data_IF_148407096126
#
_entry.id   IF_148407096126
#
_cell.length_a   1.000
_cell.length_b   1.000
_cell.length_c   1.000
_cell.angle_alpha   90.00
_cell.angle_beta   90.00
_cell.angle_gamma   90.00
#
_symmetry.space_group_name_H-M   'P 1'
#
loop_
_entity.id
_entity.type
_entity.pdbx_description
1 polymer ?
#
# COMPACT_ATOMS: atom_id res chain seq x y z
N UNK A 1 -14.52 4.37 -24.61
CA UNK A 1 -14.01 5.10 -24.88
C UNK A 1 -12.85 4.54 -25.79
N UNK A 2 -12.45 4.75 -27.19
CA UNK A 2 -11.61 4.86 -28.31
C UNK A 2 -10.01 4.78 -28.17
N UNK A 3 -9.59 5.22 -27.04
CA UNK A 3 -8.30 5.86 -27.03
C UNK A 3 -7.87 4.90 -25.31
N UNK A 4 -8.54 4.68 -24.67
CA UNK A 4 -8.21 3.94 -23.48
C UNK A 4 -7.45 2.74 -23.72
N UNK A 5 -8.02 1.50 -24.42
CA UNK A 5 -7.38 0.16 -24.75
C UNK A 5 -5.43 0.63 -25.09
N UNK A 6 -5.38 1.63 -25.98
CA UNK A 6 -3.82 2.14 -26.69
C UNK A 6 -3.25 2.83 -25.16
N UNK A 7 -3.67 3.45 -24.55
CA UNK A 7 -3.07 3.76 -23.73
C UNK A 7 -2.72 2.81 -22.45
N UNK A 8 -3.39 1.81 -22.11
CA UNK A 8 -3.45 1.31 -21.38
C UNK A 8 -2.08 0.27 -21.82
N UNK A 9 -1.65 -0.20 -22.70
CA UNK A 9 -1.27 -0.79 -23.80
C UNK A 9 0.49 0.19 -23.57
N UNK A 10 0.45 1.57 -23.73
CA UNK A 10 1.56 2.35 -23.25
C UNK A 10 1.72 2.30 -22.16
N UNK A 11 0.93 2.37 -21.00
CA UNK A 11 1.07 2.33 -19.80
C UNK A 11 1.92 1.01 -19.75
N UNK A 12 1.88 -0.34 -20.27
CA UNK A 12 2.19 -1.41 -19.73
C UNK A 12 3.67 -1.97 -20.47
N UNK A 13 3.99 -0.21 -21.48
CA UNK A 13 5.45 -0.46 -21.41
C UNK A 13 6.55 -0.43 -20.78
N UNK A 14 8.10 -1.04 -20.52
CA UNK A 14 8.60 -1.22 -19.87
C UNK A 14 9.35 0.62 -19.69
N UNK A 15 10.38 0.92 -19.19
CA UNK A 15 11.45 2.06 -19.06
C UNK A 15 12.36 1.59 -20.09
N UNK A 16 12.39 2.54 -20.84
CA UNK A 16 13.46 2.25 -21.98
C UNK A 16 14.65 2.86 -21.76
N UNK A 17 15.96 2.47 -22.67
CA UNK A 17 17.12 3.23 -22.49
C UNK A 17 16.96 4.83 -22.65
N UNK A 18 15.95 5.25 -23.46
CA UNK A 18 15.85 6.28 -23.39
C UNK A 18 15.40 7.46 -22.53
N UNK A 19 14.21 6.38 -21.73
CA UNK A 19 13.03 6.93 -20.75
C UNK A 19 13.66 6.15 -19.31
N UNK A 20 14.63 6.28 -18.33
CA UNK A 20 15.15 4.93 -17.78
C UNK A 20 14.40 5.25 -16.56
N UNK A 21 13.84 6.28 -16.23
CA UNK A 21 13.00 6.58 -15.52
C UNK A 21 11.16 6.39 -15.43
N UNK A 22 11.14 6.17 -16.91
CA UNK A 22 9.28 5.85 -17.37
C UNK A 22 8.46 7.52 -16.72
N UNK A 23 9.25 8.47 -17.50
CA UNK A 23 8.66 9.26 -17.12
C UNK A 23 7.47 9.67 -18.18
N UNK A 24 7.19 9.06 -19.57
CA UNK A 24 5.90 8.94 -19.87
C UNK A 24 5.16 8.04 -19.35
N UNK A 25 5.69 7.16 -18.80
CA UNK A 25 4.30 6.29 -18.19
C UNK A 25 3.83 6.68 -16.54
N UNK A 26 4.82 7.88 -15.88
CA UNK A 26 4.34 8.85 -14.98
C UNK A 26 3.24 9.33 -15.57
N UNK A 27 3.69 10.52 -16.51
CA UNK A 27 2.21 11.33 -17.07
C UNK A 27 0.75 10.37 -17.43
N UNK A 28 1.14 9.17 -17.95
CA UNK A 28 0.14 8.44 -18.61
C UNK A 28 -0.64 7.73 -17.60
N UNK A 29 0.03 7.75 -16.13
CA UNK A 29 -0.72 7.22 -15.00
C UNK A 29 -1.20 8.12 -14.32
N UNK A 30 -0.71 9.64 -14.23
CA UNK A 30 -1.27 10.45 -13.80
C UNK A 30 -3.02 10.27 -14.67
N UNK A 31 -2.61 10.60 -16.16
CA UNK A 31 -3.92 11.02 -16.95
C UNK A 31 -5.32 10.08 -16.76
N UNK A 32 -4.46 7.79 -16.95
CA UNK A 32 -5.48 7.39 -16.48
C UNK A 32 -5.82 7.17 -15.38
N UNK A 33 -4.78 6.69 -14.24
CA UNK A 33 -5.36 6.11 -13.14
C UNK A 33 -5.75 7.22 -12.09
N UNK A 34 -5.21 8.48 -12.32
CA UNK A 34 -5.94 9.62 -11.40
C UNK A 34 -6.76 10.42 -11.93
N UNK A 35 -7.47 10.60 -13.23
CA UNK A 35 -8.27 11.11 -14.02
C UNK A 35 -9.36 10.17 -15.04
N UNK A 36 -8.61 9.72 -15.60
CA UNK A 36 -9.89 8.82 -16.58
C UNK A 36 -10.76 7.62 -15.60
N UNK A 37 -9.60 6.68 -15.32
CA UNK A 37 -10.13 5.55 -14.12
C UNK A 37 -10.61 5.95 -12.58
N UNK A 38 -10.73 7.28 -12.58
CA UNK A 38 -10.54 7.62 -11.25
C UNK A 38 -12.22 6.94 -10.47
N UNK A 39 -13.34 7.02 -11.00
CA UNK A 39 -14.67 6.84 -10.46
C UNK A 39 -15.21 5.21 -11.12
N UNK A 40 -14.51 4.90 -12.12
CA UNK A 40 -15.39 3.47 -12.44
C UNK A 40 -14.45 2.69 -13.04
N UNK A 41 -14.22 1.58 -13.07
CA UNK A 41 -13.51 0.65 -14.11
C UNK A 41 -14.63 -0.56 -14.90
N UNK A 42 -15.72 0.04 -15.34
CA UNK A 42 -17.02 -0.64 -15.88
C UNK A 42 -16.34 -0.58 -17.70
N UNK A 43 -16.38 -1.74 -18.33
CA UNK A 43 -15.59 -1.70 -19.69
C UNK A 43 -14.27 -2.07 -20.18
N UNK A 44 -13.72 -1.81 -19.32
CA UNK A 44 -12.24 -1.71 -19.22
C UNK A 44 -11.56 -3.05 -19.23
N UNK A 45 -10.83 -3.38 -20.37
CA UNK A 45 -10.26 -4.72 -21.00
C UNK A 45 -9.60 -4.67 -19.19
N UNK A 46 -9.53 -6.02 -18.55
CA UNK A 46 -8.92 -6.45 -17.57
C UNK A 46 -7.61 -6.68 -17.48
N UNK A 47 -7.65 -7.63 -18.38
CA UNK A 47 -5.88 -7.85 -19.06
C UNK A 47 -4.81 -6.65 -19.45
N UNK A 48 -5.58 -5.53 -20.20
CA UNK A 48 -5.01 -4.50 -20.51
C UNK A 48 -4.68 -4.09 -19.32
N UNK A 49 -5.71 -3.60 -17.88
CA UNK A 49 -5.61 -3.33 -16.48
C UNK A 49 -4.49 -3.48 -16.08
N UNK A 50 -4.67 -4.93 -15.70
CA UNK A 50 -3.64 -5.69 -15.02
C UNK A 50 -2.21 -5.39 -15.67
N UNK A 51 -1.63 -5.39 -17.08
CA UNK A 51 -0.85 -5.43 -17.70
C UNK A 51 0.22 -3.58 -16.99
N UNK A 52 -0.99 -3.14 -17.41
CA UNK A 52 -0.28 -1.57 -17.02
C UNK A 52 -0.43 -1.21 -15.55
N UNK A 53 -0.93 -2.00 -14.67
CA UNK A 53 -0.70 -1.48 -13.43
C UNK A 53 0.44 -2.09 -12.94
N UNK A 54 0.85 -3.73 -13.24
CA UNK A 54 2.22 -4.49 -12.97
C UNK A 54 3.33 -3.60 -13.34
N UNK A 55 2.93 -3.37 -14.14
CA UNK A 55 4.39 -2.19 -15.02
C UNK A 55 4.50 -0.82 -14.46
N UNK A 56 3.48 -0.12 -13.88
CA UNK A 56 3.46 1.24 -13.85
C UNK A 56 4.01 0.87 -11.79
N UNK A 57 3.80 -0.01 -11.56
CA UNK A 57 4.35 -0.64 -10.12
C UNK A 57 5.70 -0.43 -9.99
N UNK A 58 6.54 -0.97 -11.33
CA UNK A 58 7.99 -0.71 -11.02
C UNK A 58 8.56 0.33 -11.25
N UNK A 59 7.72 1.39 -12.15
CA UNK A 59 8.18 2.87 -12.48
C UNK A 59 9.29 3.58 -11.40
N UNK A 60 10.02 4.33 -11.44
CA UNK A 60 10.69 4.86 -10.55
C UNK A 60 10.34 5.70 -9.73
N UNK A 61 9.31 6.22 -10.16
CA UNK A 61 8.38 7.74 -9.62
C UNK A 61 7.68 7.52 -8.49
N UNK A 62 7.78 7.75 -7.16
CA UNK A 62 6.81 7.57 -6.33
C UNK A 62 5.19 7.91 -6.49
N UNK A 63 5.02 9.03 -7.58
CA UNK A 63 3.82 9.81 -8.17
C UNK A 63 3.18 8.74 -8.65
N UNK A 64 3.89 8.45 -9.48
CA UNK A 64 3.35 7.56 -10.64
C UNK A 64 2.75 6.09 -9.92
N UNK A 65 3.67 5.51 -9.28
CA UNK A 65 3.74 4.19 -8.18
C UNK A 65 2.03 4.40 -7.46
N UNK A 66 1.96 5.71 -7.15
CA UNK A 66 0.38 5.86 -5.76
C UNK A 66 -0.46 6.27 -6.56
N UNK A 67 -0.77 6.92 -7.85
CA UNK A 67 -1.76 6.83 -9.10
C UNK A 67 -2.95 5.55 -8.79
N UNK A 68 -1.74 4.34 -8.39
CA UNK A 68 -2.04 2.97 -8.86
C UNK A 68 -2.92 2.18 -7.65
N UNK A 69 -2.67 3.51 -6.42
CA UNK A 69 -3.31 2.86 -5.13
C UNK A 69 -4.82 3.43 -5.49
N UNK A 70 -5.29 4.38 -6.07
CA UNK A 70 -6.66 5.01 -6.37
C UNK A 70 -7.39 3.38 -6.84
N UNK A 71 -7.23 2.79 -7.73
CA UNK A 71 -7.55 1.66 -8.16
C UNK A 71 -8.29 0.62 -7.58
N UNK A 72 -7.14 0.07 -6.15
CA UNK A 72 -7.38 -0.98 -5.26
C UNK A 72 -9.10 -1.29 -4.85
N UNK A 73 -9.08 0.20 -4.42
CA UNK A 73 -10.40 -0.03 -4.08
C UNK A 73 -11.65 -0.71 -4.76
N UNK A 74 -11.15 -0.65 -6.09
CA UNK A 74 -12.49 -1.02 -6.86
C UNK A 74 -12.59 -2.35 -7.58
N UNK A 75 -10.97 -2.90 -7.58
CA UNK A 75 -10.63 -4.18 -7.90
C UNK A 75 -11.23 -5.29 -6.60
N UNK A 76 -11.96 -6.66 -6.91
CA UNK A 76 -12.48 -7.75 -6.56
C UNK A 76 -11.01 -8.21 -5.86
N UNK A 77 -11.32 -9.62 -5.46
CA UNK A 77 -10.17 -10.11 -4.74
C UNK A 77 -9.50 -11.08 -6.12
N UNK A 78 -10.35 -11.73 -6.99
CA UNK A 78 -9.91 -12.04 -8.14
C UNK A 78 -8.82 -11.39 -8.86
N UNK A 79 -9.39 -9.35 -8.93
CA UNK A 79 -8.62 -9.12 -10.39
C UNK A 79 -7.70 -8.82 -9.47
N UNK A 80 -7.09 -8.76 -8.01
CA UNK A 80 -5.98 -7.84 -6.83
C UNK A 80 -5.20 -9.61 -7.16
N UNK A 81 -5.59 -10.65 -6.85
CA UNK A 81 -4.76 -11.94 -6.47
C UNK A 81 -3.43 -11.94 -7.73
N UNK A 82 -3.79 -11.70 -8.97
CA UNK A 82 -2.50 -11.89 -9.94
C UNK A 82 -1.44 -10.56 -9.59
N UNK A 83 -1.82 -9.51 -8.67
CA UNK A 83 -1.07 -8.58 -8.67
C UNK A 83 -0.23 -8.39 -7.34
N UNK A 84 -0.95 -9.68 -6.65
CA UNK A 84 -0.24 -9.27 -5.62
C UNK A 84 1.50 -9.44 -5.03
N UNK A 85 1.97 -10.20 -6.05
CA UNK A 85 3.46 -10.19 -5.64
C UNK A 85 4.20 -8.43 -6.07
N UNK A 86 3.32 -8.13 -6.93
CA UNK A 86 3.57 -6.65 -7.36
C UNK A 86 3.42 -6.09 -6.32
N UNK A 87 2.19 -6.21 -5.82
CA UNK A 87 1.88 -4.84 -5.02
C UNK A 87 3.09 -4.97 -3.27
N UNK A 88 3.24 -6.43 -3.13
CA UNK A 88 4.36 -6.81 -1.64
C UNK A 88 5.60 -5.69 -2.36
N UNK A 89 6.22 -6.27 -3.44
CA UNK A 89 7.25 -5.49 -3.86
C UNK A 89 7.68 -4.30 -3.71
N UNK A 90 6.09 -3.39 -4.12
CA UNK A 90 5.43 -2.26 -4.29
C UNK A 90 5.84 -1.51 -2.98
N UNK A 91 5.71 -2.54 -1.65
CA UNK A 91 5.20 -1.94 -0.31
C UNK A 91 6.82 -2.34 0.26
N UNK A 92 7.49 -2.85 -0.06
CA UNK A 92 8.50 -3.63 0.69
C UNK A 92 9.75 -2.47 0.11
N UNK A 93 9.35 -1.98 -1.62
CA UNK A 93 11.04 -0.96 -2.28
C UNK A 93 10.28 0.22 -2.22
N UNK A 94 10.38 1.44 -1.46
CA UNK A 94 10.48 2.68 -1.64
C UNK A 94 10.79 3.49 -3.47
N UNK A 95 10.04 3.76 -3.72
CA UNK A 95 10.96 4.41 -5.05
C UNK A 95 12.16 5.25 -4.96
N UNK A 96 13.01 5.21 -5.90
CA UNK A 96 14.39 5.63 -6.21
C UNK A 96 13.76 7.38 -6.30
N UNK A 97 12.40 7.85 -7.04
CA UNK A 97 12.43 9.21 -7.21
C UNK A 97 11.09 9.58 -6.69
N UNK A 98 10.53 10.55 -6.85
CA UNK A 98 9.25 11.64 -6.22
C UNK A 98 9.02 10.83 -4.93
N UNK A 99 10.14 10.68 -3.63
CA UNK A 99 10.51 10.09 -2.49
C UNK A 99 8.96 11.00 -1.80
N UNK A 100 8.71 12.32 -1.89
CA UNK A 100 7.52 12.64 -1.02
C UNK A 100 6.20 12.25 -0.96
N UNK A 101 6.12 10.91 -2.33
CA UNK A 101 4.97 10.36 -2.42
C UNK A 101 5.40 8.92 -3.05
N UNK A 102 6.40 8.76 -2.03
CA UNK A 102 7.20 7.02 -2.17
C UNK A 102 6.01 6.10 -1.32
N UNK A 103 5.54 6.91 -0.26
CA UNK A 103 4.55 6.20 1.22
C UNK A 103 3.25 5.46 0.72
N UNK A 104 2.16 6.69 -0.29
CA UNK A 104 1.15 6.32 -0.67
C UNK A 104 1.25 5.52 -1.53
N UNK A 105 1.79 4.64 -2.14
CA UNK A 105 1.83 3.66 -2.70
C UNK A 105 1.91 2.36 -1.97
N UNK A 106 2.57 2.14 -1.10
CA UNK A 106 2.53 1.28 0.40
C UNK A 106 1.81 1.48 0.94
N UNK A 107 1.37 1.98 1.43
CA UNK A 107 0.32 2.65 2.66
C UNK A 107 -1.14 1.30 1.87
N UNK A 108 -1.32 1.81 0.56
CA UNK A 108 -2.64 1.92 -0.08
C UNK A 108 -2.39 -0.13 -0.56
N UNK A 109 -1.25 -0.66 -0.49
CA UNK A 109 -1.09 -1.66 -0.66
C UNK A 109 -0.76 -2.60 0.95
N UNK A 110 -0.71 -1.75 1.79
CA UNK A 110 -1.54 -2.47 2.61
C UNK A 110 -2.43 -2.57 3.30
N UNK A 111 -3.47 -1.30 3.19
CA UNK A 111 -4.91 -1.43 3.21
C UNK A 111 -5.19 -2.07 2.17
N UNK A 112 -5.26 -2.86 1.11
CA UNK A 112 -5.57 -3.65 0.25
C UNK A 112 -5.29 -5.50 0.74
N UNK A 113 -4.03 -5.16 1.18
CA UNK A 113 -3.46 -6.80 1.95
C UNK A 113 -4.46 -7.21 3.16
N UNK A 114 -5.02 -5.97 4.02
CA UNK A 114 -5.82 -5.58 5.08
C UNK A 114 -7.07 -6.35 4.87
N UNK A 115 -8.01 -5.94 3.54
CA UNK A 115 -8.62 -5.45 3.13
C UNK A 115 -9.05 -7.01 2.68
N UNK A 116 -8.12 -8.10 2.42
CA UNK A 116 -8.13 -9.08 2.04
C UNK A 116 -7.76 -10.36 2.57
N UNK A 117 -7.08 -9.62 3.77
CA UNK A 117 -7.10 -10.35 4.73
C UNK A 117 -5.38 -11.27 4.48
N UNK A 118 -4.73 -10.68 4.48
CA UNK A 118 -3.37 -11.01 3.68
C UNK A 118 -2.68 -11.26 4.92
N UNK A 119 -2.10 -12.47 5.76
CA UNK A 119 -1.14 -12.06 6.79
C UNK A 119 -0.02 -11.70 6.78
N UNK A 120 0.72 -11.95 5.22
CA UNK A 120 2.24 -11.14 5.12
C UNK A 120 2.27 -9.33 5.78
N UNK A 121 1.14 -9.01 4.91
CA UNK A 121 0.91 -7.50 5.36
C UNK A 121 0.74 -7.26 6.87
N UNK A 122 0.81 -7.92 7.84
CA UNK A 122 0.69 -7.44 9.16
C UNK A 122 2.36 -7.46 9.16
N UNK A 123 3.37 -7.48 8.95
CA UNK A 123 4.61 -7.72 9.14
C UNK A 123 5.47 -6.53 8.19
N UNK A 124 4.58 -6.10 7.35
CA UNK A 124 4.98 -5.48 6.36
C UNK A 124 4.84 -3.62 6.87
N UNK A 125 3.22 -3.65 7.66
CA UNK A 125 2.81 -2.74 8.39
C UNK A 125 4.24 -1.97 9.04
N UNK A 126 5.06 -3.25 10.29
CA UNK A 126 6.22 -2.26 10.96
C UNK A 126 7.00 -2.00 9.58
N UNK A 127 7.02 -2.51 9.13
CA UNK A 127 8.22 -2.02 8.08
C UNK A 127 8.10 -0.53 7.28
N UNK A 128 6.69 -0.15 7.08
CA UNK A 128 6.50 1.13 6.77
C UNK A 128 6.50 1.61 7.47
N UNK A 129 6.08 1.78 8.44
CA UNK A 129 6.11 2.73 9.72
C UNK A 129 7.14 3.86 9.83
N UNK A 130 8.53 3.36 10.00
CA UNK A 130 9.85 3.71 9.86
C UNK A 130 9.62 4.75 11.18
N UNK A 131 9.82 4.65 12.07
CA UNK A 131 9.49 5.67 13.20
C UNK A 131 10.61 7.10 13.66
N UNK A 132 11.43 6.52 13.01
CA UNK A 132 12.43 7.92 12.61
C UNK A 132 12.69 8.40 11.60
N UNK A 133 11.73 8.30 10.24
CA UNK A 133 11.80 8.97 9.11
C UNK A 133 10.49 10.05 9.56
N UNK A 134 10.94 11.19 8.63
CA UNK A 134 9.90 12.19 8.56
C UNK A 134 8.00 11.79 7.89
N UNK A 135 7.38 12.46 8.08
CA UNK A 135 6.12 11.57 7.26
C UNK A 135 5.17 10.80 8.55
N UNK A 136 6.32 9.85 9.48
CA UNK A 136 5.38 8.65 9.79
C UNK A 136 4.04 8.93 11.27
N UNK A 137 4.25 10.58 11.28
CA UNK A 137 2.68 10.98 11.89
C UNK A 137 1.69 10.31 11.01
N UNK A 138 1.33 10.82 10.22
CA UNK A 138 0.46 9.73 8.44
C UNK A 138 0.50 8.42 9.15
N UNK A 139 1.87 8.00 8.24
CA UNK A 139 2.11 6.35 8.02
C UNK A 139 1.79 5.32 9.41
N UNK A 140 2.12 5.85 10.29
CA UNK A 140 1.93 5.23 11.59
C UNK A 140 0.38 4.76 11.94
N UNK A 141 -0.18 5.77 12.24
CA UNK A 141 -1.97 5.32 12.31
C UNK A 141 -2.57 4.59 11.29
N UNK A 142 -2.10 4.46 9.99
CA UNK A 142 -2.69 3.94 8.43
C UNK A 142 -2.19 2.69 8.80
N UNK A 143 -0.97 2.34 9.00
CA UNK A 143 -0.78 0.83 9.59
C UNK A 143 -1.13 0.17 10.13
N UNK A 144 -1.31 1.18 11.82
CA UNK A 144 -2.49 0.42 12.90
C UNK A 144 -3.62 0.34 12.30
N UNK A 145 -4.23 1.26 11.91
CA UNK A 145 -5.85 0.79 10.86
C UNK A 145 -5.90 -0.61 10.45
N UNK A 146 -4.45 -0.88 9.63
CA UNK A 146 -4.78 -2.23 8.53
C UNK A 146 -4.48 -3.20 9.78
N UNK A 147 -3.62 -2.62 10.85
CA UNK A 147 -3.36 -3.92 11.90
C UNK A 147 -4.80 -4.49 12.35
N UNK A 148 -5.60 -3.13 12.95
CA UNK A 148 -6.67 -3.95 13.72
C UNK A 148 -7.74 -4.35 12.87
N UNK A 149 -7.61 -4.23 11.53
CA UNK A 149 -8.67 -4.70 10.93
C UNK A 149 -8.39 -6.58 11.40
N UNK A 150 -7.28 -7.19 11.42
CA UNK A 150 -7.12 -8.75 11.45
C UNK A 150 -7.95 -8.94 12.49
N UNK A 151 -8.20 -8.69 13.43
CA UNK A 151 -8.43 -9.06 14.79
C UNK A 151 -7.99 -9.99 15.18
N UNK A 152 -8.20 -11.05 16.49
CA UNK A 152 -7.66 -11.81 16.98
C UNK A 152 -6.51 -12.74 16.15
N UNK A 153 -6.75 -12.56 14.57
CA UNK A 153 -5.51 -13.22 14.09
C UNK A 153 -4.37 -12.48 14.09
N UNK A 154 -3.95 -11.15 14.44
CA UNK A 154 -3.11 -10.20 14.58
C UNK A 154 -2.74 -10.13 16.33
N UNK A 155 -3.02 -11.53 16.85
CA UNK A 155 -2.32 -12.10 18.35
C UNK A 155 -0.45 -12.04 17.94
N UNK A 156 -0.05 -12.97 16.81
CA UNK A 156 1.30 -13.16 16.80
C UNK A 156 1.88 -12.16 16.99
N UNK A 157 1.58 -11.14 16.55
CA UNK A 157 2.41 -9.84 16.59
C UNK A 157 2.06 -8.67 17.68
N UNK A 158 1.24 -9.33 18.69
CA UNK A 158 1.57 -8.64 19.91
C UNK A 158 2.78 -8.34 20.39
N UNK A 159 3.63 -9.07 20.46
CA UNK A 159 5.28 -8.76 20.68
C UNK A 159 5.80 -7.53 19.88
N UNK A 160 5.64 -7.47 18.95
CA UNK A 160 5.92 -6.52 18.17
C UNK A 160 5.02 -5.02 18.34
N UNK A 161 3.89 -5.29 18.56
CA UNK A 161 3.55 -4.38 18.88
C UNK A 161 4.15 -3.51 19.94
N UNK A 162 3.47 -4.43 21.33
CA UNK A 162 4.40 -3.84 22.65
C UNK A 162 6.14 -3.46 21.94
N UNK A 163 6.88 -4.01 21.65
CA UNK A 163 7.79 -3.35 21.19
C UNK A 163 7.36 -1.69 20.63
N UNK A 164 6.92 -1.71 19.43
CA UNK A 164 6.77 -0.38 19.05
C UNK A 164 6.34 1.06 19.85
N UNK A 165 5.21 0.35 20.85
CA UNK A 165 5.15 1.52 21.99
C UNK A 165 6.29 1.67 22.86
N UNK A 166 7.00 0.76 23.23
CA UNK A 166 8.31 1.27 23.83
C UNK A 166 8.78 1.67 23.04
N UNK A 167 9.18 1.76 22.05
CA UNK A 167 10.24 2.64 21.32
C UNK A 167 9.71 4.14 20.87
N UNK A 168 8.48 4.64 20.88
CA UNK A 168 7.88 5.24 20.61
C UNK A 168 7.65 6.29 21.84
N UNK A 169 7.54 5.81 22.99
CA UNK A 169 7.37 6.22 24.19
C UNK A 169 8.97 6.72 24.67
N UNK A 170 10.38 5.94 23.82
CA UNK A 170 11.40 6.46 23.89
C UNK A 170 11.98 7.38 22.88
N UNK A 171 11.30 7.88 21.97
CA UNK A 171 11.32 8.56 21.07
C UNK A 171 11.53 9.83 21.31
N UNK A 172 12.49 11.22 20.95
CA UNK A 172 12.79 12.09 20.92
C UNK A 172 11.25 12.82 20.55
N UNK A 173 10.80 12.76 19.78
CA UNK A 173 9.24 13.38 19.60
C UNK A 173 8.08 12.88 20.23
N UNK A 174 8.06 12.16 21.07
CA UNK A 174 6.91 11.61 21.83
C UNK A 174 5.80 12.33 21.82
N UNK A 175 6.14 13.51 22.65
CA UNK A 175 5.15 14.45 23.10
C UNK A 175 4.36 14.90 21.53
N UNK A 176 4.60 14.99 20.40
CA UNK A 176 4.51 14.89 19.13
C UNK A 176 3.59 13.52 18.98
N UNK A 177 3.25 12.35 19.01
CA UNK A 177 3.35 11.20 19.13
C UNK A 177 2.45 10.50 20.27
N UNK A 178 1.84 11.37 21.15
CA UNK A 178 1.09 10.96 22.23
C UNK A 178 -0.17 10.35 21.75
N UNK A 179 -1.12 10.62 21.06
CA UNK A 179 -2.18 10.61 20.25
C UNK A 179 -1.48 9.04 19.45
N UNK A 180 -1.00 8.77 19.04
CA UNK A 180 -0.54 7.55 18.34
C UNK A 180 0.19 6.36 19.15
N UNK A 181 0.74 6.49 20.44
CA UNK A 181 1.10 5.89 21.46
C UNK A 181 0.12 5.09 22.07
N UNK A 182 -0.89 6.29 22.29
CA UNK A 182 -2.30 5.81 22.98
C UNK A 182 -2.85 4.59 22.11
N UNK A 183 -2.98 5.01 20.46
CA UNK A 183 -3.59 4.32 19.45
C UNK A 183 -3.17 2.86 19.77
N UNK A 184 -1.63 2.67 19.61
CA UNK A 184 -0.89 1.30 19.81
C UNK A 184 -1.49 0.87 21.00
N UNK A 185 -1.23 1.25 22.58
CA UNK A 185 -1.98 0.98 23.80
C UNK A 185 -3.62 0.47 23.19
N UNK A 186 -4.18 1.15 22.98
CA UNK A 186 -5.50 0.56 22.48
C UNK A 186 -5.79 -0.95 21.34
N UNK A 187 -4.74 -0.26 20.82
CA UNK A 187 -4.66 -1.87 19.78
C UNK A 187 -4.38 -3.37 20.07
N UNK A 188 -3.01 -3.14 21.65
CA UNK A 188 -3.12 -4.17 22.07
C UNK A 188 -3.98 -4.60 22.64
N UNK A 189 -4.87 -4.01 23.56
CA UNK A 189 -5.96 -4.22 24.39
C UNK A 189 -6.99 -5.08 23.82
N UNK A 190 -7.21 -4.75 21.94
CA UNK A 190 -8.14 -4.64 21.11
C UNK A 190 -7.85 -5.99 20.41
N UNK A 191 -6.76 -6.33 20.07
CA UNK A 191 -6.13 -7.55 19.96
C UNK A 191 -6.18 -8.53 20.62
N UNK A 192 -5.62 -8.11 22.24
CA UNK A 192 -5.53 -9.62 23.24
C UNK A 192 -7.25 -9.94 23.16
N UNK A 193 -7.89 -9.04 23.57
CA UNK A 193 -9.48 -9.33 24.22
C UNK A 193 -10.35 -9.92 22.98
N UNK A 194 -9.99 -9.66 21.16
CA UNK A 194 -10.69 -9.90 20.01
C UNK A 194 -11.02 -11.58 20.79
N UNK A 195 -12.60 -11.81 20.55
CA UNK A 195 -12.67 -13.02 19.90
C UNK A 195 -12.98 -13.47 18.35
N UNK A 196 -12.97 -12.32 17.59
CA UNK A 196 -13.38 -12.59 16.30
C UNK A 196 -11.56 -12.54 15.57
N UNK A 197 -11.62 -13.31 14.80
CA UNK A 197 -10.21 -14.52 14.17
C UNK A 197 -10.27 -15.16 12.62
N UNK A 198 -10.28 -13.78 11.59
CA UNK A 198 -10.93 -13.90 10.64
C UNK A 198 -10.03 -15.05 9.79
N UNK A 199 -10.36 -15.77 9.02
CA UNK A 199 -9.59 -16.64 8.38
C UNK A 199 -8.52 -15.97 7.50
N UNK A 200 -7.20 -15.74 7.39
CA UNK A 200 -6.16 -15.65 6.51
C UNK A 200 -5.84 -15.93 5.47
N UNK A 201 -5.51 -15.09 4.29
CA UNK A 201 -4.94 -15.70 3.11
C UNK A 201 -3.51 -15.06 3.48
N UNK A 202 -2.56 -16.59 2.26
CA UNK A 202 -1.32 -16.29 1.73
C UNK A 202 -0.94 -15.41 0.80
N UNK A 203 0.31 -14.91 0.28
CA UNK A 203 0.59 -14.17 -0.67
C UNK A 203 1.23 -15.75 -1.60
N UNK A 204 1.98 -16.62 -0.96
CA UNK A 204 2.03 -17.41 -1.59
C UNK A 204 0.91 -18.99 -1.31
#
# INVERSE_FOLDING_TARGET
>A
MSALPKLLTMLAQPASEDDPRGMEQRYLSFAIFGKMLRNSLDGVDKDLLRKAIAATLLNEDGRARSDVGRLYGKLTYEEIKPLLPAIEKAIKTPSPSGVMFASGIRLSGLDILAKHRIKEGMSLCFEVMEIQKWGKAARIPRCLKALASYGGSAKPILPKLKKLEKDLLAHREKRNLERVINTVGQLIKEIETSKDSPKLRSLN
#
